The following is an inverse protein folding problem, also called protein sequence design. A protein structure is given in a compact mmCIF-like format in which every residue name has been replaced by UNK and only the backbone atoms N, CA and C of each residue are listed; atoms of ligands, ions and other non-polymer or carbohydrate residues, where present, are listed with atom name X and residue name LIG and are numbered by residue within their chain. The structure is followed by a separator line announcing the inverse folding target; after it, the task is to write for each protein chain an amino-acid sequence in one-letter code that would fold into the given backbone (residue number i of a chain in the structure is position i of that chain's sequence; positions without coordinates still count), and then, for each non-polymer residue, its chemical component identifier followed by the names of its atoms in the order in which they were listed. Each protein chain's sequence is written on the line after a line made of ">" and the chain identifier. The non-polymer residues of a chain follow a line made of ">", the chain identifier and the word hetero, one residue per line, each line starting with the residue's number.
data_IF_592108656879
#
_entry.id   IF_592108656879
#
_cell.length_a   1.000
_cell.length_b   1.000
_cell.length_c   1.000
_cell.angle_alpha   90.00
_cell.angle_beta   90.00
_cell.angle_gamma   90.00
#
_symmetry.space_group_name_H-M   'P 1'
#
loop_
_entity.id
_entity.type
_entity.pdbx_description
1 polymer ?
#
# COMPACT_ATOMS: atom_id res chain seq x y z
N UNK A 1 13.79 -12.66 -13.03
CA UNK A 1 12.62 -11.83 -14.00
C UNK A 1 11.82 -11.66 -14.40
N UNK A 2 10.82 -10.87 -14.06
CA UNK A 2 9.50 -10.50 -13.70
C UNK A 2 9.38 -10.67 -15.58
N UNK A 3 9.52 -10.08 -16.58
CA UNK A 3 9.67 -10.33 -17.71
C UNK A 3 10.18 -11.39 -18.76
N UNK A 4 9.83 -12.42 -18.97
CA UNK A 4 10.60 -13.73 -19.94
C UNK A 4 10.67 -13.21 -21.30
N UNK A 5 9.52 -12.78 -21.68
CA UNK A 5 9.08 -12.65 -23.33
C UNK A 5 10.00 -11.27 -24.02
N UNK A 6 10.13 -11.03 -24.61
CA UNK A 6 10.71 -10.28 -25.49
C UNK A 6 10.31 -10.13 -27.15
N UNK A 7 10.10 -8.68 -27.77
CA UNK A 7 10.19 -7.09 -27.40
C UNK A 7 8.81 -7.23 -26.22
N UNK A 8 8.65 -6.50 -25.57
CA UNK A 8 7.90 -6.34 -24.54
C UNK A 8 7.51 -4.79 -23.72
N UNK A 9 6.32 -4.54 -23.96
CA UNK A 9 6.10 -2.89 -23.53
C UNK A 9 5.91 -2.99 -21.65
N UNK A 10 6.86 -2.02 -21.33
CA UNK A 10 6.73 -2.19 -19.77
C UNK A 10 5.68 -1.22 -19.98
N UNK A 11 5.41 -0.75 -17.51
CA UNK A 11 4.39 -0.41 -16.96
C UNK A 11 3.06 -0.43 -16.63
N UNK A 12 3.12 -0.80 -15.15
CA UNK A 12 2.09 -1.99 -14.68
C UNK A 12 0.79 -1.29 -14.85
N UNK A 13 0.59 0.51 -14.39
CA UNK A 13 -0.44 1.41 -14.63
C UNK A 13 -0.90 1.85 -15.65
N UNK A 14 -2.04 2.45 -15.96
CA UNK A 14 -2.29 3.19 -16.96
C UNK A 14 -3.59 3.55 -16.48
N UNK A 15 -4.52 4.94 -17.45
CA UNK A 15 -5.62 5.26 -16.94
C UNK A 15 -6.14 5.83 -18.99
N UNK A 16 -6.71 5.73 -19.48
CA UNK A 16 -6.97 6.11 -20.74
C UNK A 16 -8.57 6.10 -21.59
N UNK A 17 -8.81 6.81 -22.45
CA UNK A 17 -10.23 6.61 -22.93
C UNK A 17 -10.34 5.52 -24.01
N UNK A 18 -11.86 4.25 -23.78
CA UNK A 18 -11.75 3.27 -24.45
C UNK A 18 -12.07 3.91 -26.18
N UNK A 19 -11.51 3.44 -27.01
CA UNK A 19 -11.34 3.50 -28.44
C UNK A 19 -12.36 2.73 -28.65
N UNK A 20 -12.21 1.35 -28.71
CA UNK A 20 -12.77 0.14 -29.13
C UNK A 20 -13.35 -0.74 -28.16
N UNK A 21 -14.57 -1.64 -27.99
CA UNK A 21 -15.04 -2.11 -27.19
C UNK A 21 -15.96 -3.11 -27.21
N UNK A 22 -15.59 -4.88 -27.17
CA UNK A 22 -16.33 -5.42 -27.88
C UNK A 22 -17.09 -5.77 -25.83
N UNK A 23 -16.39 -5.45 -24.76
CA UNK A 23 -16.43 -5.79 -23.57
C UNK A 23 -18.11 -5.10 -23.21
N UNK A 24 -19.18 -6.09 -22.41
CA UNK A 24 -20.31 -5.27 -21.99
C UNK A 24 -20.53 -4.27 -21.12
N UNK A 25 -19.56 -3.87 -20.25
CA UNK A 25 -19.67 -3.16 -19.11
C UNK A 25 -19.18 -1.94 -19.89
N UNK A 26 -18.34 -1.17 -20.88
CA UNK A 26 -17.48 -0.67 -21.54
C UNK A 26 -17.90 0.06 -23.09
N UNK A 27 -17.93 0.93 -23.42
CA UNK A 27 -17.87 1.58 -24.58
C UNK A 27 -16.88 2.61 -24.84
N UNK A 28 -17.16 2.68 -26.24
CA UNK A 28 -16.51 4.07 -27.11
C UNK A 28 -16.05 5.10 -25.92
N UNK A 29 -15.46 6.05 -25.41
CA UNK A 29 -15.97 7.08 -24.76
C UNK A 29 -15.64 6.71 -23.01
N UNK A 30 -15.82 5.80 -22.64
CA UNK A 30 -15.22 5.66 -21.45
C UNK A 30 -13.95 5.53 -20.74
N UNK A 31 -14.05 6.72 -19.46
CA UNK A 31 -12.63 6.93 -19.01
C UNK A 31 -12.60 5.91 -18.07
N UNK A 32 -11.39 5.04 -18.13
CA UNK A 32 -10.93 4.04 -17.37
C UNK A 32 -9.56 4.29 -16.65
N UNK A 33 -9.50 3.59 -15.47
CA UNK A 33 -8.04 2.65 -15.20
C UNK A 33 -7.60 1.49 -14.73
N UNK A 34 -6.56 0.98 -15.40
CA UNK A 34 -5.84 -0.47 -15.10
C UNK A 34 -4.47 0.09 -13.64
N UNK A 35 -4.71 -0.85 -13.01
CA UNK A 35 -3.66 -1.18 -12.01
C UNK A 35 -3.74 -2.98 -11.60
N UNK A 36 -1.89 -3.38 -11.69
CA UNK A 36 -1.99 -4.56 -11.33
C UNK A 36 -2.00 -5.69 -12.64
N UNK A 37 -2.89 -6.56 -12.40
CA UNK A 37 -3.48 -7.62 -13.83
C UNK A 37 -2.23 -8.45 -14.11
N UNK A 38 -0.77 -8.52 -13.53
CA UNK A 38 0.32 -8.22 -14.04
C UNK A 38 0.68 -7.49 -15.57
N UNK A 39 0.02 -6.62 -15.56
CA UNK A 39 0.44 -5.73 -17.16
C UNK A 39 1.19 -5.16 -16.91
N UNK A 40 2.28 -5.13 -18.03
CA UNK A 40 3.51 -4.34 -17.67
C UNK A 40 4.59 -5.91 -17.55
N UNK A 41 4.51 -6.62 -16.89
CA UNK A 41 4.84 -8.15 -16.94
C UNK A 41 4.73 -9.17 -17.69
N UNK A 42 4.03 -9.60 -17.77
CA UNK A 42 3.66 -11.03 -18.60
C UNK A 42 2.45 -10.36 -19.88
N UNK A 43 1.37 -9.45 -19.52
CA UNK A 43 1.23 -8.73 -20.69
C UNK A 43 1.69 -7.22 -20.95
N UNK A 44 1.69 -6.96 -22.10
CA UNK A 44 1.90 -6.08 -22.72
C UNK A 44 1.64 -4.84 -21.60
N UNK A 45 2.23 -3.67 -21.19
CA UNK A 45 1.92 -2.62 -20.27
C UNK A 45 1.55 -1.42 -20.77
N UNK A 46 1.37 -0.52 -20.23
CA UNK A 46 1.05 1.22 -20.55
C UNK A 46 1.89 1.95 -20.97
N UNK A 47 2.93 1.37 -21.36
CA UNK A 47 4.08 2.78 -21.48
C UNK A 47 3.77 2.77 -23.38
N UNK A 48 2.65 3.07 -23.77
CA UNK A 48 2.20 2.90 -24.95
C UNK A 48 0.98 4.29 -25.28
N UNK A 49 1.13 5.03 -26.63
CA UNK A 49 -0.03 5.35 -26.67
C UNK A 49 -1.69 4.80 -26.36
N UNK A 50 -1.54 3.71 -27.31
CA UNK A 50 -2.52 2.88 -26.65
C UNK A 50 -2.39 1.41 -26.51
N UNK A 51 -3.16 0.59 -25.25
CA UNK A 51 -3.16 -0.60 -24.96
C UNK A 51 -4.12 -1.37 -25.10
N UNK A 52 -4.27 -2.66 -25.51
CA UNK A 52 -5.54 -3.72 -25.84
C UNK A 52 -4.86 -4.55 -24.58
N UNK A 53 -6.35 -4.56 -23.81
CA UNK A 53 -6.53 -5.43 -22.51
C UNK A 53 -8.02 -6.11 -22.39
N UNK A 54 -7.32 -7.28 -21.68
CA UNK A 54 -9.15 -7.82 -21.52
C UNK A 54 -9.60 -6.19 -20.39
N UNK A 55 -11.18 -6.70 -20.42
CA UNK A 55 -12.11 -5.57 -20.28
C UNK A 55 -12.35 -5.94 -18.39
N UNK A 56 -12.15 -7.27 -18.31
CA UNK A 56 -12.20 -7.73 -16.72
C UNK A 56 -11.04 -6.89 -15.76
N UNK A 57 -9.98 -5.92 -16.58
CA UNK A 57 -8.54 -5.36 -15.69
C UNK A 57 -9.25 -4.18 -15.43
N UNK A 58 -9.82 -3.85 -16.14
CA UNK A 58 -10.79 -2.24 -15.98
C UNK A 58 -11.62 -2.40 -14.97
N UNK A 59 -11.22 -0.70 -14.16
CA UNK A 59 -12.23 -0.12 -13.38
C UNK A 59 -12.59 1.30 -14.26
N UNK A 60 -13.64 1.30 -14.16
CA UNK A 60 -14.31 2.78 -14.42
C UNK A 60 -13.50 4.28 -13.81
N UNK A 61 -13.09 4.71 -14.40
CA UNK A 61 -12.21 6.19 -13.65
C UNK A 61 -13.60 6.92 -13.14
N UNK A 62 -13.31 6.81 -11.22
CA UNK A 62 -14.07 8.37 -10.31
C UNK A 62 -14.07 9.42 -11.17
N UNK A 63 -15.49 10.25 -10.93
CA UNK A 63 -15.77 11.60 -11.67
C UNK A 63 -14.59 12.61 -11.07
N UNK A 64 -14.39 12.12 -9.68
CA UNK A 64 -13.74 13.46 -9.14
C UNK A 64 -12.05 13.45 -9.07
N UNK A 65 -11.47 12.57 -10.07
CA UNK A 65 -10.61 12.65 -10.46
C UNK A 65 -9.86 13.06 -12.18
N UNK A 66 -9.17 13.48 -12.60
CA UNK A 66 -9.09 13.08 -13.86
C UNK A 66 -7.80 11.96 -14.06
N UNK A 67 -7.68 11.80 -15.90
CA UNK A 67 -6.63 10.96 -16.08
C UNK A 67 -5.55 10.60 -15.30
N UNK A 68 -4.93 12.15 -15.23
CA UNK A 68 -3.70 12.23 -14.95
C UNK A 68 -3.48 11.94 -13.38
N UNK A 69 -4.41 12.10 -12.40
CA UNK A 69 -4.35 12.21 -11.39
C UNK A 69 -4.62 10.66 -10.59
N UNK A 70 -5.45 9.87 -11.47
CA UNK A 70 -5.40 8.36 -11.34
C UNK A 70 -3.97 7.90 -11.52
N UNK A 71 -3.38 8.18 -12.44
CA UNK A 71 -1.91 7.49 -12.52
C UNK A 71 -0.81 8.90 -11.47
N UNK A 72 -1.28 9.36 -11.02
CA UNK A 72 -0.30 9.81 -9.95
C UNK A 72 -0.67 9.35 -8.97
N UNK A 73 -1.89 8.65 -8.42
CA UNK A 73 -2.45 7.52 -7.06
C UNK A 73 -1.82 5.78 -7.95
N UNK A 74 -2.00 5.58 -9.17
CA UNK A 74 -1.64 4.32 -9.82
C UNK A 74 -1.85 3.06 -8.47
N UNK A 75 -0.74 2.06 -8.53
CA UNK A 75 -0.79 1.00 -7.91
C UNK A 75 -0.27 1.55 -6.74
N UNK A 76 0.28 2.16 -6.42
CA UNK A 76 0.97 2.77 -5.03
C UNK A 76 -0.61 3.58 -4.17
N UNK A 77 -1.27 4.46 -4.65
CA UNK A 77 -2.24 4.86 -4.02
C UNK A 77 -3.22 3.91 -3.67
N UNK A 78 -3.99 2.94 -4.34
CA UNK A 78 -4.46 1.54 -3.93
C UNK A 78 -3.71 0.42 -3.20
N UNK A 79 -2.68 0.86 -3.20
CA UNK A 79 -1.88 -0.03 -1.94
C UNK A 79 -1.81 0.31 -1.08
N UNK A 80 -1.50 1.74 -0.97
CA UNK A 80 -1.74 2.42 0.45
C UNK A 80 -2.78 2.54 1.25
N UNK A 81 -4.17 2.64 -0.06
CA UNK A 81 -5.61 2.63 0.46
C UNK A 81 -6.20 1.48 1.26
N UNK A 82 -5.87 0.37 0.15
CA UNK A 82 -5.68 -0.96 0.73
C UNK A 82 -4.64 -1.76 2.47
N UNK A 83 -3.94 -0.72 2.73
CA UNK A 83 -2.90 -1.20 3.59
C UNK A 83 -3.64 -0.61 5.01
N UNK A 84 -3.84 0.91 4.83
CA UNK A 84 -4.89 2.23 5.32
C UNK A 84 -6.33 1.08 6.03
N UNK A 85 -6.63 0.71 5.12
CA UNK A 85 -8.36 0.24 5.43
C UNK A 85 -8.06 -1.13 6.62
N UNK A 86 -6.95 -2.00 6.20
CA UNK A 86 -6.29 -3.20 6.48
C UNK A 86 -6.33 -3.15 8.01
N UNK A 87 -5.24 -1.87 8.32
CA UNK A 87 -4.64 -1.40 9.62
C UNK A 87 -5.41 -0.60 10.34
N UNK A 88 -6.52 0.14 9.71
CA UNK A 88 -7.79 0.65 10.60
C UNK A 88 -9.00 0.15 11.21
N UNK A 89 -9.60 0.03 9.64
CA UNK A 89 -11.29 -0.74 9.62
C UNK A 89 -10.80 -1.83 10.23
N UNK A 90 -9.97 -3.35 9.96
CA UNK A 90 -10.46 -4.00 10.36
C UNK A 90 -10.45 -4.40 11.61
N UNK A 91 -9.41 -3.68 12.70
CA UNK A 91 -8.92 -3.82 14.06
C UNK A 91 -10.81 -3.24 14.58
N UNK A 92 -11.24 -2.45 14.19
CA UNK A 92 -11.98 -1.63 14.63
C UNK A 92 -13.24 -2.86 14.26
N UNK A 93 -13.74 -2.95 13.22
CA UNK A 93 -14.97 -3.79 12.70
C UNK A 93 -14.68 -5.17 13.86
N UNK A 94 -13.60 -5.67 13.50
CA UNK A 94 -13.60 -7.06 14.52
C UNK A 94 -13.28 -7.01 16.04
N UNK A 95 -13.53 -5.64 16.52
CA UNK A 95 -13.72 -5.48 18.23
C UNK A 95 -12.69 -5.69 18.56
N UNK A 96 -11.66 -5.59 17.97
CA UNK A 96 -9.96 -6.67 19.07
C UNK A 96 -9.67 -5.52 19.69
N UNK A 97 -10.08 -4.30 19.92
CA UNK A 97 -9.63 -3.20 21.14
C UNK A 97 -10.29 -2.09 20.23
N UNK A 98 -9.56 -0.85 21.16
CA UNK A 98 -9.77 0.37 21.28
C UNK A 98 -9.58 0.90 19.94
N UNK A 99 -9.99 2.16 19.43
CA UNK A 99 -9.36 3.41 18.29
C UNK A 99 -7.95 2.83 17.87
N UNK A 100 -8.02 2.48 16.63
CA UNK A 100 -6.11 3.14 15.82
C UNK A 100 -5.97 4.17 15.92
N UNK A 101 -4.92 4.66 17.03
CA UNK A 101 -4.64 5.70 17.09
C UNK A 101 -3.07 6.24 16.59
N UNK A 102 -1.86 5.41 17.43
CA UNK A 102 -0.79 5.23 16.78
C UNK A 102 -0.51 4.48 15.72
N UNK A 103 -0.01 4.66 14.80
CA UNK A 103 0.50 4.20 13.80
C UNK A 103 1.55 4.37 12.57
N UNK A 104 2.42 3.12 12.84
CA UNK A 104 4.19 3.33 12.02
C UNK A 104 4.07 3.14 10.71
N UNK A 105 4.71 3.89 9.74
CA UNK A 105 4.09 3.82 8.21
C UNK A 105 6.16 3.91 7.86
N UNK A 106 6.85 2.51 7.66
CA UNK A 106 7.62 2.05 7.52
C UNK A 106 8.19 2.63 5.82
N UNK A 107 9.35 3.23 5.03
CA UNK A 107 9.49 2.98 3.93
C UNK A 107 8.56 4.65 3.22
N UNK A 108 8.49 5.29 4.16
CA UNK A 108 7.20 6.87 4.31
C UNK A 108 7.58 7.57 3.65
N UNK A 109 8.66 8.01 2.82
CA UNK A 109 8.86 9.10 1.90
C UNK A 109 9.09 8.32 0.63
N UNK A 110 8.53 6.84 0.24
CA UNK A 110 8.30 6.28 -1.15
C UNK A 110 6.76 6.24 -1.75
N UNK A 111 6.52 5.53 -2.74
CA UNK A 111 5.76 5.92 -3.25
C UNK A 111 4.04 5.57 -2.37
N UNK A 112 4.41 4.28 -1.89
CA UNK A 112 3.23 4.25 -1.17
C UNK A 112 3.04 4.63 0.36
N UNK A 113 4.22 4.19 0.89
CA UNK A 113 4.41 4.83 2.06
C UNK A 113 4.14 6.01 2.50
N UNK A 114 4.02 7.52 1.62
CA UNK A 114 3.65 8.88 1.66
C UNK A 114 2.17 9.09 1.05
N UNK A 115 1.81 8.07 0.31
CA UNK A 115 0.33 8.34 0.29
C UNK A 115 -0.59 7.24 1.72
N UNK A 116 0.37 6.24 2.33
CA UNK A 116 -0.25 5.62 3.26
C UNK A 116 0.04 6.98 4.67
N UNK A 117 0.95 8.06 4.60
CA UNK A 117 0.65 8.81 5.54
C UNK A 117 -0.34 9.83 5.60
N UNK A 118 -0.27 9.75 4.59
CA UNK A 118 -1.61 10.68 4.18
C UNK A 118 -2.82 10.28 4.68
N UNK A 119 -3.07 9.25 4.31
CA UNK A 119 -4.68 8.77 4.54
C UNK A 119 -4.85 8.53 5.32
N UNK A 120 -3.91 7.49 6.14
CA UNK A 120 -3.71 7.55 7.83
C UNK A 120 -4.21 8.84 8.45
N UNK A 121 -3.77 9.66 8.21
CA UNK A 121 -3.41 11.30 8.87
C UNK A 121 -5.00 11.79 8.82
N UNK A 122 -5.34 11.75 7.20
CA UNK A 122 -6.43 12.40 7.13
C UNK A 122 -7.91 11.45 7.94
N UNK A 123 -7.34 9.83 8.07
CA UNK A 123 -8.41 8.57 8.98
C UNK A 123 -8.30 8.98 10.60
N UNK A 124 -7.26 10.05 11.05
CA UNK A 124 -7.41 10.81 12.32
C UNK A 124 -6.24 10.16 12.87
N UNK A 125 -5.62 9.12 12.44
CA UNK A 125 -4.31 8.70 13.55
C UNK A 125 -3.25 9.54 13.46
N UNK A 126 -2.54 9.24 14.39
CA UNK A 126 -1.00 9.61 15.20
C UNK A 126 -0.19 9.46 13.99
N UNK A 127 0.18 9.86 13.22
CA UNK A 127 1.25 8.71 12.14
C UNK A 127 2.61 9.00 12.59
N UNK A 128 3.34 8.16 12.83
CA UNK A 128 4.92 7.93 12.81
C UNK A 128 5.29 7.41 11.25
N UNK A 129 6.22 8.61 10.69
CA UNK A 129 6.93 8.35 9.26
C UNK A 129 8.51 7.89 9.90
N UNK A 130 8.47 6.82 8.83
CA UNK A 130 10.13 6.30 8.91
C UNK A 130 10.54 6.44 7.77
N UNK A 131 11.55 7.16 7.92
CA UNK A 131 12.92 7.64 6.85
C UNK A 131 14.18 7.55 7.10
N UNK A 132 14.90 7.21 6.01
CA UNK A 132 16.47 7.03 6.23
C UNK A 132 17.14 8.41 5.80
N UNK A 133 16.35 9.10 5.61
CA UNK A 133 16.61 10.79 4.47
C UNK A 133 16.01 11.76 5.67
N UNK A 134 17.12 12.61 6.24
CA UNK A 134 16.51 13.60 6.98
C UNK A 134 15.51 14.97 6.01
N UNK A 135 16.75 14.62 4.96
CA UNK A 135 15.70 15.94 3.80
C UNK A 135 14.56 15.57 3.52
N UNK A 136 13.34 14.71 3.99
CA UNK A 136 12.45 14.12 3.66
C UNK A 136 11.46 14.28 5.04
N UNK A 137 11.83 14.74 5.87
CA UNK A 137 11.23 15.61 7.04
C UNK A 137 10.04 16.17 6.67
N UNK A 138 10.49 17.52 6.28
CA UNK A 138 9.36 18.72 6.22
C UNK A 138 8.47 18.13 5.13
N UNK A 139 8.25 17.50 3.77
CA UNK A 139 7.47 17.21 3.25
C UNK A 139 6.84 16.03 4.31
N UNK A 140 7.21 14.84 4.96
CA UNK A 140 6.81 14.03 5.46
C UNK A 140 5.97 14.77 6.50
N UNK A 141 6.24 15.39 7.28
CA UNK A 141 5.13 16.62 8.26
C UNK A 141 4.07 17.59 7.29
N UNK A 142 4.12 17.63 6.46
CA UNK A 142 3.71 18.51 5.58
C UNK A 142 2.33 17.75 4.87
N UNK A 143 2.55 16.40 4.55
CA UNK A 143 1.60 15.09 4.42
C UNK A 143 0.78 14.78 5.74
N UNK A 144 0.95 14.70 6.84
CA UNK A 144 0.75 14.51 7.95
C UNK A 144 1.07 13.49 8.34
N UNK A 145 2.30 13.68 8.57
CA UNK A 145 3.29 12.79 10.08
C UNK A 145 3.47 13.71 10.79
N UNK A 146 2.84 12.99 11.93
CA UNK A 146 2.62 14.42 13.15
C UNK A 146 4.54 13.96 13.72
N UNK A 147 4.96 12.07 13.65
CA UNK A 147 6.41 11.90 14.16
C UNK A 147 7.01 11.69 13.13
N UNK A 148 8.97 11.50 13.29
CA UNK A 148 9.43 10.92 12.48
C UNK A 148 10.14 10.38 13.49
N UNK A 149 10.20 9.05 12.94
CA UNK A 149 11.85 8.59 13.24
C UNK A 149 12.88 7.96 12.19
N UNK A 150 14.17 7.62 12.42
CA UNK A 150 14.87 7.54 11.40
C UNK A 150 15.19 5.63 11.15
N UNK A 151 15.51 4.81 9.88
CA UNK A 151 15.37 3.64 9.80
C UNK A 151 16.50 3.10 10.58
N UNK A 152 17.25 3.61 11.14
CA UNK A 152 18.46 3.12 12.00
C UNK A 152 17.97 2.75 13.22
N UNK A 153 16.96 3.53 13.63
CA UNK A 153 15.95 2.94 15.01
C UNK A 153 15.85 1.82 14.93
N UNK A 154 14.81 1.33 13.72
CA UNK A 154 14.44 0.17 13.48
C UNK A 154 14.81 -1.03 12.77
N UNK A 155 16.73 -0.69 12.83
CA UNK A 155 17.43 -1.61 12.28
C UNK A 155 18.37 -2.03 13.52
N UNK A 156 18.14 -2.09 14.53
CA UNK A 156 19.03 -2.67 16.02
C UNK A 156 18.25 -3.96 16.34
N UNK A 157 18.86 -4.66 16.92
CA UNK A 157 18.58 -5.92 17.62
C UNK A 157 17.44 -5.58 18.71
N UNK A 158 16.05 -6.02 18.47
CA UNK A 158 14.86 -5.96 19.29
C UNK A 158 15.16 -7.21 19.77
N UNK A 159 14.24 -6.84 21.21
CA UNK A 159 13.81 -8.37 21.86
C UNK A 159 12.67 -9.27 21.30
N UNK A 160 12.25 -10.28 21.47
CA UNK A 160 11.29 -10.91 20.89
C UNK A 160 9.73 -10.03 21.23
N UNK A 161 9.17 -9.48 22.22
CA UNK A 161 8.52 -8.57 22.40
C UNK A 161 9.28 -7.42 23.23
N UNK A 162 9.04 -6.28 22.58
CA UNK A 162 9.07 -4.61 23.10
C UNK A 162 8.25 -4.11 24.23
N UNK A 163 8.59 -2.52 23.94
CA UNK A 163 7.47 -1.77 24.85
C UNK A 163 6.31 -1.75 23.51
N UNK A 164 5.10 -1.74 23.56
CA UNK A 164 4.21 -1.84 22.69
C UNK A 164 3.70 0.04 22.25
N UNK A 165 3.89 -0.25 20.90
CA UNK A 165 3.93 1.74 21.02
C UNK A 165 2.55 1.81 19.71
N UNK A 166 2.64 1.06 18.93
CA UNK A 166 1.78 0.65 17.39
C UNK A 166 0.50 0.33 17.79
N UNK A 167 -0.67 1.06 17.48
CA UNK A 167 -2.03 0.47 17.17
C UNK A 167 -1.93 -0.32 16.25
N UNK A 168 -1.12 0.30 15.10
CA UNK A 168 -0.89 -0.44 13.65
C UNK A 168 0.12 -0.18 12.87
N UNK A 169 0.18 -0.80 11.63
CA UNK A 169 1.41 -0.43 10.95
C UNK A 169 1.07 -0.60 9.55
N UNK A 170 1.55 0.30 8.62
CA UNK A 170 2.29 -0.31 6.89
C UNK A 170 3.65 -0.37 6.67
N UNK A 171 4.02 -1.59 6.33
CA UNK A 171 5.68 -1.96 6.26
C UNK A 171 5.23 -2.10 3.94
N UNK A 172 6.43 -1.35 3.95
CA UNK A 172 6.77 -1.69 2.73
C UNK A 172 8.25 -1.65 2.41
N UNK A 173 8.94 -1.79 3.84
CA UNK A 173 10.39 -2.39 3.82
C UNK A 173 10.72 -3.91 4.03
N UNK A 174 10.25 -4.35 5.04
CA UNK A 174 10.71 -6.01 5.48
C UNK A 174 11.39 -5.94 6.34
N UNK A 175 12.17 -7.32 6.38
CA UNK A 175 13.61 -7.43 6.89
C UNK A 175 13.28 -6.60 8.36
N UNK A 176 14.90 -6.48 8.93
CA UNK A 176 14.72 -6.22 10.20
C UNK A 176 13.63 -5.01 10.41
N UNK A 177 13.56 -4.28 9.80
CA UNK A 177 12.59 -2.66 10.36
C UNK A 177 11.05 -3.52 10.34
N UNK A 178 10.56 -4.61 9.80
CA UNK A 178 9.14 -5.19 9.96
C UNK A 178 9.35 -6.25 11.75
N UNK A 179 10.64 -6.81 11.65
CA UNK A 179 11.03 -7.20 12.84
C UNK A 179 10.96 -6.32 14.24
N UNK A 180 11.24 -5.34 13.73
CA UNK A 180 11.32 -4.54 15.06
C UNK A 180 9.61 -3.90 15.16
N UNK A 181 9.33 -3.21 14.14
CA UNK A 181 7.92 -3.21 14.08
C UNK A 181 6.48 -4.08 14.65
N UNK A 182 6.75 -5.23 14.54
CA UNK A 182 6.31 -6.80 14.87
C UNK A 182 6.22 -6.88 16.52
N UNK A 183 7.71 -6.75 16.97
CA UNK A 183 7.88 -6.53 18.28
C UNK A 183 7.30 -5.65 19.04
N UNK A 184 6.98 -4.50 18.52
CA UNK A 184 6.39 -2.84 19.32
C UNK A 184 5.24 -2.74 19.26
N UNK A 185 4.55 -3.58 18.38
CA UNK A 185 2.90 -3.65 18.35
C UNK A 185 2.34 -3.82 19.27
N UNK A 186 1.05 -3.09 19.56
CA UNK A 186 1.01 -3.56 21.21
C UNK A 186 -0.69 -4.42 20.30
N UNK A 187 -1.33 -4.88 21.71
CA UNK A 187 -2.21 -6.20 21.56
C UNK A 187 -3.20 -5.62 20.23
N UNK A 188 -3.34 -6.95 19.80
CA UNK A 188 -4.62 -6.67 18.81
C UNK A 188 -4.28 -5.99 17.43
N UNK A 189 -2.98 -5.44 17.76
CA UNK A 189 -2.51 -4.48 16.49
C UNK A 189 -2.15 -5.34 14.95
N UNK A 190 -2.49 -4.61 13.47
CA UNK A 190 -2.19 -4.98 12.56
C UNK A 190 -1.42 -4.46 12.04
N UNK A 191 -0.55 -5.21 11.09
CA UNK A 191 0.74 -4.45 10.37
C UNK A 191 0.53 -5.45 9.03
N UNK A 192 -0.03 -3.94 8.28
CA UNK A 192 0.04 -4.18 6.70
C UNK A 192 1.16 -4.42 5.81
N UNK A 193 1.58 -5.67 5.59
CA UNK A 193 2.71 -5.71 5.10
C UNK A 193 2.62 -5.75 3.22
N UNK A 194 3.18 -4.86 2.41
CA UNK A 194 3.08 -4.93 1.08
C UNK A 194 4.33 -4.91 0.16
N UNK A 195 5.94 -4.76 0.89
CA UNK A 195 6.96 -4.36 0.23
C UNK A 195 8.12 -4.91 1.17
N UNK A 196 9.35 -4.98 0.35
CA UNK A 196 10.15 -5.83 0.98
C UNK A 196 11.65 -4.92 0.29
N UNK A 197 11.67 -3.70 0.37
CA UNK A 197 12.17 -2.69 -0.40
C UNK A 197 13.94 -2.85 0.28
N UNK A 198 14.01 -3.24 2.00
CA UNK A 198 14.88 -3.81 2.37
C UNK A 198 15.66 -5.24 1.70
N UNK A 199 14.63 -5.56 2.47
CA UNK A 199 14.89 -7.74 2.51
C UNK A 199 13.57 -8.26 2.29
N UNK A 200 13.37 -9.63 1.84
CA UNK A 200 12.15 -10.45 1.62
C UNK A 200 12.14 -11.18 2.96
N UNK A 201 13.43 -11.67 3.66
CA UNK A 201 13.44 -12.30 5.34
C UNK A 201 12.69 -11.45 6.00
N UNK A 202 12.06 -12.16 6.98
CA UNK A 202 11.54 -12.08 7.78
C UNK A 202 12.07 -13.18 9.34
N UNK A 203 13.14 -12.34 10.14
CA UNK A 203 13.41 -13.38 10.98
C UNK A 203 12.33 -12.37 12.53
N UNK A 204 11.45 -13.09 13.29
CA UNK A 204 11.08 -13.02 13.86
C UNK A 204 10.58 -14.05 14.67
N UNK A 205 9.95 -13.73 16.20
CA UNK A 205 9.46 -15.03 17.21
C UNK A 205 7.85 -14.72 16.94
N UNK A 206 7.28 -16.16 16.88
CA UNK A 206 5.68 -16.03 17.56
C UNK A 206 5.29 -15.72 18.58
N UNK A 207 5.99 -14.59 19.59
CA UNK A 207 5.87 -14.14 21.01
C UNK A 207 4.56 -12.61 20.62
N UNK A 208 4.86 -12.09 19.89
CA UNK A 208 3.79 -11.34 19.50
C UNK A 208 2.67 -11.55 18.88
N UNK A 209 2.74 -12.80 18.12
CA UNK A 209 0.86 -13.35 17.56
C UNK A 209 0.84 -13.49 19.02
N UNK A 210 1.74 -14.41 19.63
CA UNK A 210 0.77 -15.44 20.55
C UNK A 210 0.29 -14.69 21.89
N UNK A 211 1.29 -14.07 22.15
CA UNK A 211 1.22 -12.90 23.69
C UNK A 211 0.22 -11.61 23.38
N UNK A 212 0.28 -10.74 22.15
CA UNK A 212 -0.77 -9.50 21.99
C UNK A 212 -1.42 -10.01 20.72
N UNK A 213 -1.80 -11.54 20.24
CA UNK A 213 -2.48 -11.35 18.78
C UNK A 213 -2.32 -10.43 17.86
N UNK A 214 -1.04 -9.81 17.41
CA UNK A 214 -0.75 -9.26 16.70
C UNK A 214 -1.04 -9.96 15.04
N UNK A 215 -1.36 -9.01 14.35
CA UNK A 215 -1.64 -9.81 12.79
C UNK A 215 -0.57 -9.00 11.93
N UNK A 216 0.02 -10.22 11.22
CA UNK A 216 0.86 -9.73 9.91
C UNK A 216 -0.19 -10.07 8.62
N UNK A 217 -0.52 -8.86 8.06
CA UNK A 217 -1.19 -8.99 7.20
C UNK A 217 -0.92 -8.79 5.73
N UNK A 218 -0.58 -9.86 4.82
CA UNK A 218 -0.11 -9.04 3.11
C UNK A 218 -0.93 -8.59 3.06
N UNK A 219 -0.38 -7.61 2.18
CA UNK A 219 -1.48 -6.90 1.11
C UNK A 219 -1.18 -7.10 -0.72
N UNK A 220 -1.38 -7.82 -1.41
CA UNK A 220 -1.47 -8.46 -2.99
C UNK A 220 -2.88 -7.49 -3.42
N UNK A 221 -1.77 -5.73 -4.36
CA UNK A 221 -3.01 -5.50 -4.91
C UNK A 221 -2.45 -5.69 -6.44
N UNK A 222 -1.77 -6.60 -6.55
CA UNK A 222 -1.81 -7.02 -8.30
C UNK A 222 -2.61 -7.98 -8.21
N UNK A 223 -3.51 -8.59 -7.46
CA UNK A 223 -4.58 -10.05 -7.72
C UNK A 223 -5.64 -9.28 -6.74
N UNK A 224 -5.87 -8.27 -5.94
CA UNK A 224 -6.83 -7.98 -5.90
C UNK A 224 -8.59 -7.95 -6.56
N UNK A 225 -9.65 -8.28 -6.55
CA UNK A 225 -10.67 -8.17 -6.77
C UNK A 225 -10.86 -7.01 -7.43
N UNK A 226 -11.84 -7.66 -9.02
CA UNK A 226 -12.03 -5.96 -9.51
C UNK A 226 -13.49 -5.62 -8.80
N UNK A 227 -14.20 -6.26 -8.19
CA UNK A 227 -15.43 -5.53 -6.73
C UNK A 227 -14.26 -4.24 -6.14
N UNK A 228 -13.30 -4.93 -5.32
CA UNK A 228 -12.62 -4.73 -4.08
C UNK A 228 -11.40 -3.12 -4.90
N UNK A 229 -10.88 -3.44 -6.23
CA UNK A 229 -10.55 -2.22 -6.99
C UNK A 229 -11.46 -1.45 -7.06
N UNK A 230 -12.85 -1.32 -7.85
CA UNK A 230 -13.67 -0.60 -8.14
C UNK A 230 -14.51 0.14 -6.99
N UNK A 231 -14.36 -0.16 -5.69
CA UNK A 231 -14.80 0.04 -3.99
C UNK A 231 -13.78 0.77 -4.01
N UNK A 232 -12.19 0.67 -3.59
CA UNK A 232 -11.61 1.33 -3.08
C UNK A 232 -11.21 2.80 -4.44
N UNK A 233 -10.99 2.54 -5.29
CA UNK A 233 -11.03 3.72 -6.56
C UNK A 233 -12.15 4.84 -6.17
N UNK A 234 -13.55 4.32 -5.38
CA UNK A 234 -14.50 5.33 -5.00
C UNK A 234 -14.16 6.02 -3.87
N UNK A 235 -13.64 5.74 -2.80
CA UNK A 235 -13.15 6.22 -2.21
C UNK A 235 -11.92 7.26 -1.98
#
# INVERSE_FOLDING_TARGET
>A
RLVKDFPHIPGIDFSGTVEESNHKDFKTGDEVILTGWRVGEIYFGGYSQYAKVNGDFLVKKPKNLNLRQSMILGTAGLTALMCSFTTKATREELLLGDKVENVIVSGASGGVGSMAVMMLSKLGCNVTAVTGKESNEEYLKSIGAKNIIKTSELTKDSRPLDKGLWDGAVDTVGGKVLENILAQTKDAGIVAACGNAADIKLNTTVMPFIIRGVKLWGINSVTASIKRRQFLWNE
#
